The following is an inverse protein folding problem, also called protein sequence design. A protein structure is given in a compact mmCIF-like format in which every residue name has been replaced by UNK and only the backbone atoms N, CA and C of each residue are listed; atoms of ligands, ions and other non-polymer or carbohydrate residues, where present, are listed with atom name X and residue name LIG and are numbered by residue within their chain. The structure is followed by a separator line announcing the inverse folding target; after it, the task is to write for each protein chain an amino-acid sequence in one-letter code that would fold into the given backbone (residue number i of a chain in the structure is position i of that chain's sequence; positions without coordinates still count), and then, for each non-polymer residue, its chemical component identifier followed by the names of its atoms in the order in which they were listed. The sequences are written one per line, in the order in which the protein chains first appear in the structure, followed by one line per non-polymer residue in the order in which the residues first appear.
data_IF_929958851172
#
_entry.id   IF_929958851172
#
_cell.length_a   1.000
_cell.length_b   1.000
_cell.length_c   1.000
_cell.angle_alpha   90.00
_cell.angle_beta   90.00
_cell.angle_gamma   90.00
#
_symmetry.space_group_name_H-M   'P 1'
#
loop_
_entity.id
_entity.type
_entity.pdbx_description
1 polymer ?
#
# COMPACT_ATOMS: atom_id res chain seq x y z
N UNK A 1 -36.66 -9.84 18.43
CA UNK A 1 -36.80 -11.55 18.44
C UNK A 1 -35.07 -12.00 18.24
N UNK A 2 -35.23 -13.36 18.95
CA UNK A 2 -33.47 -13.72 18.93
C UNK A 2 -32.95 -14.27 17.69
N UNK A 3 -31.64 -13.89 17.56
CA UNK A 3 -30.77 -14.09 17.05
C UNK A 3 -30.08 -15.66 17.26
N UNK A 4 -30.26 -16.53 16.58
CA UNK A 4 -30.05 -17.83 16.40
C UNK A 4 -29.55 -18.32 14.80
N UNK A 5 -28.66 -18.63 14.23
CA UNK A 5 -27.34 -19.57 14.58
C UNK A 5 -26.55 -19.35 13.02
N UNK A 6 -25.36 -19.21 12.58
CA UNK A 6 -24.00 -20.37 13.30
C UNK A 6 -23.24 -19.79 12.63
N UNK A 7 -21.83 -19.99 12.78
CA UNK A 7 -20.72 -19.03 12.87
C UNK A 7 -19.55 -19.30 12.18
N UNK A 8 -19.73 -20.06 11.30
CA UNK A 8 -18.21 -19.92 9.84
C UNK A 8 -18.47 -19.83 8.63
N UNK A 9 -19.66 -18.62 8.47
CA UNK A 9 -20.07 -18.45 6.89
C UNK A 9 -20.25 -16.50 6.68
N UNK A 10 -19.33 -15.79 6.51
CA UNK A 10 -19.43 -14.67 6.29
C UNK A 10 -20.20 -13.91 5.23
N UNK A 11 -20.86 -14.94 4.53
CA UNK A 11 -21.53 -14.55 3.17
C UNK A 11 -22.86 -13.58 3.25
N UNK A 12 -22.36 -12.34 3.15
CA UNK A 12 -23.03 -11.17 3.89
C UNK A 12 -24.29 -11.04 2.32
N UNK A 13 -24.93 -12.05 2.56
CA UNK A 13 -26.44 -12.27 1.94
C UNK A 13 -27.20 -13.13 2.48
N UNK A 14 -27.09 -13.85 3.72
CA UNK A 14 -27.45 -14.99 4.16
C UNK A 14 -28.01 -15.01 5.96
N UNK A 15 -27.45 -13.80 6.50
CA UNK A 15 -27.24 -13.47 8.40
C UNK A 15 -27.87 -12.47 9.04
N UNK A 16 -28.94 -11.59 7.81
CA UNK A 16 -29.92 -11.03 8.78
C UNK A 16 -31.39 -11.53 8.39
N UNK A 17 -32.50 -10.84 9.40
CA UNK A 17 -34.02 -11.67 9.05
C UNK A 17 -34.37 -11.33 7.02
N UNK A 18 -33.48 -11.53 6.35
CA UNK A 18 -33.31 -11.25 4.69
C UNK A 18 -33.21 -12.71 4.14
N UNK A 19 -32.85 -13.83 5.08
CA UNK A 19 -32.80 -15.05 4.54
C UNK A 19 -34.29 -16.15 4.62
N UNK A 20 -34.96 -15.29 5.72
CA UNK A 20 -36.40 -16.03 6.66
C UNK A 20 -37.27 -15.79 4.60
N UNK A 21 -37.98 -16.86 4.14
CA UNK A 21 -38.94 -16.86 3.17
C UNK A 21 -39.57 -16.14 4.21
N UNK A 22 -40.79 -14.61 3.90
CA UNK A 22 -41.86 -14.47 4.20
C UNK A 22 -43.03 -15.23 3.65
N UNK A 23 -43.16 -16.05 4.58
CA UNK A 23 -43.86 -17.25 4.16
C UNK A 23 -45.16 -17.88 3.47
N UNK A 24 -44.48 -19.11 2.41
CA UNK A 24 -45.27 -19.32 1.32
C UNK A 24 -46.47 -18.77 0.71
N UNK A 25 -46.05 -17.42 -0.02
CA UNK A 25 -46.92 -16.36 -0.18
C UNK A 25 -47.44 -17.71 -1.47
N UNK A 26 -48.55 -17.84 -1.71
CA UNK A 26 -49.19 -18.05 -3.24
C UNK A 26 -48.85 -17.33 -3.90
N UNK A 27 -48.37 -17.77 -5.29
CA UNK A 27 -48.47 -16.89 -6.36
C UNK A 27 -49.09 -15.55 -6.85
N UNK A 28 -50.70 -16.28 -6.75
CA UNK A 28 -51.50 -15.25 -6.95
C UNK A 28 -51.53 -13.95 -5.98
N UNK A 29 -51.43 -14.19 -4.19
CA UNK A 29 -50.92 -13.08 -3.42
C UNK A 29 -50.03 -12.52 -3.53
N UNK A 30 -49.17 -13.16 -4.22
CA UNK A 30 -47.61 -12.45 -4.47
C UNK A 30 -47.79 -11.20 -6.00
N UNK A 31 -48.66 -11.76 -6.76
CA UNK A 31 -49.24 -10.66 -7.75
C UNK A 31 -49.77 -9.89 -7.18
N UNK A 32 -51.09 -9.75 -6.62
CA UNK A 32 -51.94 -9.02 -6.10
C UNK A 32 -51.01 -8.07 -5.29
N UNK A 33 -50.12 -8.22 -4.91
CA UNK A 33 -48.91 -6.88 -4.02
C UNK A 33 -48.02 -6.45 -4.83
N UNK A 34 -48.07 -6.83 -6.05
CA UNK A 34 -46.66 -6.36 -7.38
C UNK A 34 -45.70 -6.69 -6.78
N UNK A 35 -45.45 -7.64 -6.29
CA UNK A 35 -44.16 -8.44 -5.51
C UNK A 35 -43.45 -9.43 -6.71
N UNK A 36 -42.30 -9.39 -7.01
CA UNK A 36 -41.29 -10.01 -7.76
C UNK A 36 -40.45 -11.04 -7.31
N UNK A 37 -40.37 -11.73 -8.06
CA UNK A 37 -39.41 -13.15 -7.78
C UNK A 37 -38.08 -12.74 -7.99
N UNK A 38 -37.10 -12.91 -6.62
CA UNK A 38 -35.67 -12.67 -6.80
C UNK A 38 -35.24 -14.20 -5.56
N UNK A 39 -34.32 -14.59 -6.57
CA UNK A 39 -33.85 -16.21 -6.05
C UNK A 39 -34.55 -16.64 -4.95
N UNK A 40 -35.79 -17.32 -6.00
CA UNK A 40 -36.51 -17.78 -5.06
C UNK A 40 -37.27 -17.14 -3.80
N UNK A 41 -37.58 -16.18 -3.50
CA UNK A 41 -38.28 -15.23 -2.73
C UNK A 41 -38.87 -14.22 -3.43
N UNK A 42 -40.25 -13.75 -2.85
CA UNK A 42 -41.23 -12.57 -3.54
C UNK A 42 -40.57 -11.34 -2.72
N UNK A 43 -40.56 -10.89 -3.62
CA UNK A 43 -39.67 -9.39 -2.96
C UNK A 43 -40.34 -7.75 -3.30
N UNK A 44 -39.92 -6.89 -3.16
CA UNK A 44 -40.76 -5.57 -3.37
C UNK A 44 -40.05 -5.09 -4.60
N UNK A 45 -40.30 -3.96 -5.29
CA UNK A 45 -39.47 -3.22 -6.45
C UNK A 45 -38.17 -3.06 -5.76
N UNK A 46 -38.40 -2.05 -4.58
CA UNK A 46 -37.42 -1.49 -3.80
C UNK A 46 -36.51 -2.26 -3.00
N UNK A 47 -36.65 -3.86 -2.60
CA UNK A 47 -36.06 -4.16 -1.87
C UNK A 47 -35.42 -4.66 -3.01
N UNK A 48 -35.66 -5.50 -4.14
CA UNK A 48 -35.02 -5.63 -5.36
C UNK A 48 -34.23 -5.12 -5.74
N UNK A 49 -33.98 -3.34 -5.56
CA UNK A 49 -33.21 -3.04 -6.09
C UNK A 49 -31.60 -2.94 -4.90
N UNK A 50 -32.21 -2.75 -3.73
CA UNK A 50 -31.24 -2.63 -2.74
C UNK A 50 -30.48 -3.80 -2.72
N UNK A 51 -31.15 -5.57 -3.02
CA UNK A 51 -30.25 -6.54 -2.71
C UNK A 51 -29.32 -6.50 -3.53
N UNK A 52 -29.92 -5.98 -5.19
CA UNK A 52 -28.95 -5.82 -6.11
C UNK A 52 -28.04 -4.93 -5.99
N UNK A 53 -28.16 -4.09 -5.28
CA UNK A 53 -26.58 -3.16 -4.99
C UNK A 53 -25.86 -3.65 -3.88
N UNK A 54 -25.81 -4.41 -2.78
CA UNK A 54 -25.60 -5.29 -2.11
C UNK A 54 -24.78 -6.02 -2.23
N UNK A 55 -25.41 -7.08 -3.33
CA UNK A 55 -24.89 -8.12 -3.70
C UNK A 55 -24.03 -7.34 -4.91
N UNK A 56 -23.80 -6.57 -5.53
CA UNK A 56 -22.64 -5.94 -6.48
C UNK A 56 -21.78 -5.16 -5.67
N UNK A 57 -21.89 -5.21 -4.37
CA UNK A 57 -20.95 -4.40 -3.62
C UNK A 57 -20.21 -5.28 -2.69
N UNK A 58 -20.70 -6.72 -2.70
CA UNK A 58 -20.03 -7.71 -1.81
C UNK A 58 -19.03 -8.21 -3.18
N UNK A 59 -19.51 -8.49 -4.44
CA UNK A 59 -18.75 -8.82 -5.54
C UNK A 59 -17.61 -8.40 -5.49
N UNK A 60 -17.84 -6.77 -5.56
CA UNK A 60 -16.76 -6.33 -5.96
C UNK A 60 -16.06 -5.55 -4.74
N UNK A 61 -16.32 -5.78 -3.82
CA UNK A 61 -15.26 -6.34 -2.36
C UNK A 61 -14.47 -7.55 -2.13
N UNK A 62 -15.23 -8.49 -2.89
CA UNK A 62 -14.04 -9.93 -3.23
C UNK A 62 -13.28 -9.43 -4.04
N UNK A 63 -13.25 -9.07 -5.44
CA UNK A 63 -12.65 -8.61 -6.88
C UNK A 63 -11.89 -7.88 -6.06
N UNK A 64 -12.02 -6.90 -5.61
CA UNK A 64 -10.82 -5.67 -5.10
C UNK A 64 -9.98 -6.99 -4.04
N UNK A 65 -10.67 -7.87 -3.35
CA UNK A 65 -9.73 -8.23 -2.18
C UNK A 65 -8.77 -9.01 -2.84
N UNK A 66 -9.09 -10.02 -4.33
CA UNK A 66 -8.06 -10.72 -5.15
C UNK A 66 -7.72 -10.01 -5.98
N UNK A 67 -7.82 -8.90 -6.00
CA UNK A 67 -6.71 -8.50 -7.59
C UNK A 67 -5.72 -7.67 -6.29
N UNK A 68 -5.69 -7.14 -4.82
CA UNK A 68 -4.88 -6.85 -4.14
C UNK A 68 -3.74 -7.97 -3.74
N UNK A 69 -4.23 -9.75 -3.57
CA UNK A 69 -3.48 -10.58 -3.66
C UNK A 69 -2.53 -10.71 -5.23
N UNK A 70 -3.36 -10.60 -6.49
CA UNK A 70 -2.67 -10.63 -7.45
C UNK A 70 -1.34 -9.50 -7.51
N UNK A 71 -1.34 -8.76 -6.74
CA UNK A 71 -0.32 -7.84 -7.04
C UNK A 71 1.11 -8.08 -6.75
N UNK A 72 0.63 -8.93 -5.89
CA UNK A 72 2.07 -9.82 -4.95
C UNK A 72 2.51 -10.58 -6.13
N UNK A 73 1.76 -11.12 -7.13
CA UNK A 73 2.54 -11.88 -8.28
C UNK A 73 3.68 -11.39 -8.93
N UNK A 74 3.53 -10.23 -9.40
CA UNK A 74 4.53 -9.37 -9.62
C UNK A 74 5.76 -9.01 -8.94
N UNK A 75 5.76 -8.90 -7.78
CA UNK A 75 6.60 -8.92 -7.28
C UNK A 75 7.20 -9.92 -6.64
N UNK A 76 7.15 -11.50 -6.92
CA UNK A 76 7.79 -12.11 -6.85
C UNK A 76 8.08 -12.80 -7.65
N UNK A 77 7.54 -12.45 -9.13
CA UNK A 77 8.65 -12.98 -10.27
C UNK A 77 9.68 -11.77 -10.65
N UNK A 78 9.41 -10.61 -10.25
CA UNK A 78 10.51 -9.60 -10.02
C UNK A 78 11.56 -9.17 -9.08
N UNK A 79 11.68 -10.56 -8.25
CA UNK A 79 12.32 -9.97 -7.13
C UNK A 79 13.85 -10.06 -7.55
N UNK A 80 13.99 -10.33 -8.08
CA UNK A 80 15.86 -10.41 -8.66
C UNK A 80 16.07 -9.39 -9.50
N UNK A 81 15.33 -8.76 -10.31
CA UNK A 81 15.12 -7.15 -10.77
C UNK A 81 15.14 -6.21 -9.44
N UNK A 82 14.55 -6.38 -8.70
CA UNK A 82 14.19 -5.77 -7.42
C UNK A 82 15.58 -5.94 -6.60
N UNK A 83 15.83 -7.14 -6.62
CA UNK A 83 17.01 -7.27 -6.19
C UNK A 83 18.45 -6.43 -5.98
N UNK A 84 18.50 -6.27 -7.79
CA UNK A 84 19.44 -5.15 -8.48
C UNK A 84 19.68 -3.81 -7.50
N UNK A 85 18.27 -3.55 -7.97
CA UNK A 85 17.92 -2.22 -6.87
C UNK A 85 18.58 -1.98 -5.50
N UNK A 86 19.47 -3.22 -4.86
CA UNK A 86 19.61 -2.90 -3.46
C UNK A 86 18.50 -3.58 -2.35
N UNK A 87 18.74 -3.82 -0.92
CA UNK A 87 18.54 -4.27 -0.22
C UNK A 87 17.00 -3.56 0.31
N UNK A 88 17.37 -2.45 0.50
CA UNK A 88 15.92 -1.32 0.83
C UNK A 88 14.83 -1.61 -0.21
N UNK A 89 15.35 -1.66 -1.68
CA UNK A 89 14.07 -1.96 -2.67
C UNK A 89 13.40 -3.07 -2.06
N UNK A 90 14.47 -4.61 -1.91
CA UNK A 90 13.15 -5.37 -1.73
C UNK A 90 12.85 -5.21 -0.37
N UNK A 91 13.47 -4.99 0.37
CA UNK A 91 12.40 -5.05 1.62
C UNK A 91 10.93 -3.98 1.63
N UNK A 92 11.01 -3.06 0.99
CA UNK A 92 9.94 -2.05 0.68
C UNK A 92 8.89 -2.66 -0.28
N UNK A 93 9.58 -3.87 -1.24
CA UNK A 93 8.59 -4.74 -2.39
C UNK A 93 7.77 -6.25 -1.56
N UNK A 94 8.70 -6.15 -1.11
CA UNK A 94 8.09 -7.26 0.24
C UNK A 94 7.57 -7.47 1.19
N UNK A 95 7.32 -6.01 1.82
CA UNK A 95 6.98 -5.35 3.00
C UNK A 95 5.21 -4.67 2.05
N UNK A 96 5.05 -4.40 1.16
CA UNK A 96 4.61 -4.10 0.28
C UNK A 96 3.26 -5.07 -0.36
N UNK A 97 4.14 -6.08 -0.27
CA UNK A 97 3.16 -7.64 -0.90
C UNK A 97 2.67 -8.32 0.37
N UNK A 98 3.12 -7.84 1.52
CA UNK A 98 2.71 -8.43 2.85
C UNK A 98 1.04 -7.47 2.79
N UNK A 99 1.50 -6.33 2.95
CA UNK A 99 0.27 -5.08 3.40
C UNK A 99 -1.25 -5.67 2.29
N UNK A 100 -0.71 -5.98 1.06
CA UNK A 100 -1.60 -6.36 0.17
C UNK A 100 -2.31 -7.39 0.36
N UNK A 101 -1.17 -8.39 1.01
CA UNK A 101 -1.99 -9.85 1.21
C UNK A 101 -2.75 -10.12 2.65
N UNK A 102 -2.34 -9.14 2.97
CA UNK A 102 -3.41 -9.38 4.49
C UNK A 102 -4.44 -8.61 4.04
N UNK A 103 -4.55 -7.24 3.94
CA UNK A 103 -5.71 -6.22 2.98
C UNK A 103 -6.72 -6.98 2.15
N UNK A 104 -5.88 -8.07 1.20
CA UNK A 104 -6.55 -8.94 0.29
C UNK A 104 -7.58 -9.53 0.50
N UNK A 105 -6.97 -10.70 1.73
CA UNK A 105 -7.11 -12.00 2.22
C UNK A 105 -8.64 -11.10 3.26
N UNK A 106 -8.12 -10.24 3.73
CA UNK A 106 -8.76 -9.19 4.87
C UNK A 106 -10.36 -8.66 4.35
N UNK A 107 -10.46 -8.42 3.20
CA UNK A 107 -11.16 -8.11 2.11
C UNK A 107 -12.07 -9.26 1.46
N UNK A 108 -11.53 -10.22 1.11
CA UNK A 108 -12.03 -11.61 1.02
C UNK A 108 -13.15 -12.18 2.14
N UNK A 109 -12.48 -11.50 3.12
CA UNK A 109 -13.42 -12.46 4.25
C UNK A 109 -14.17 -11.36 5.28
N UNK A 110 -14.21 -10.23 4.78
CA UNK A 110 -15.03 -8.94 4.55
C UNK A 110 -14.80 -8.42 6.44
N UNK A 111 -13.61 -8.75 6.71
CA UNK A 111 -12.89 -8.34 8.07
C UNK A 111 -12.96 -6.53 8.23
N UNK A 112 -13.28 -6.04 9.53
CA UNK A 112 -13.88 -4.58 10.11
C UNK A 112 -12.55 -3.72 9.44
N UNK A 113 -11.67 -4.60 9.88
CA UNK A 113 -10.18 -4.20 9.72
C UNK A 113 -9.54 -4.00 8.23
N UNK A 114 -9.56 -4.67 7.49
CA UNK A 114 -9.11 -4.81 6.11
C UNK A 114 -9.43 -3.45 5.26
N UNK A 115 -10.47 -2.58 5.78
CA UNK A 115 -10.83 -1.52 4.74
C UNK A 115 -9.62 -0.66 4.64
N UNK A 116 -9.63 -0.37 5.79
CA UNK A 116 -8.21 0.96 6.09
C UNK A 116 -6.74 0.44 5.71
N UNK A 117 -6.40 -0.78 5.61
CA UNK A 117 -5.14 -0.46 4.81
C UNK A 117 -5.80 -1.15 3.49
N UNK A 118 -6.86 -1.47 2.62
CA UNK A 118 -7.04 -1.40 1.23
C UNK A 118 -7.11 0.09 0.91
N UNK A 119 -7.54 0.66 1.73
CA UNK A 119 -8.01 2.24 1.20
C UNK A 119 -6.31 2.73 1.66
N UNK A 120 -5.12 2.96 2.14
CA UNK A 120 -4.29 3.32 1.82
C UNK A 120 -3.51 2.87 0.65
N UNK A 121 -3.46 1.10 0.69
CA UNK A 121 -3.08 1.21 -0.72
C UNK A 121 -3.74 1.62 -1.95
N UNK A 122 -4.62 1.19 -2.10
CA UNK A 122 -5.22 2.33 -3.14
C UNK A 122 -4.64 3.81 -3.15
N UNK A 123 -4.85 4.45 -1.97
CA UNK A 123 -4.04 6.06 -2.42
C UNK A 123 -2.65 5.94 -2.69
N UNK A 124 -1.96 4.89 -2.48
CA UNK A 124 -0.35 4.77 -2.97
C UNK A 124 -0.80 4.65 -4.15
N UNK A 125 -1.09 4.12 -5.10
CA UNK A 125 -1.25 4.36 -6.32
C UNK A 125 -1.29 5.61 -7.21
N UNK A 126 -1.44 6.19 -6.47
CA UNK A 126 -1.48 7.94 -6.96
C UNK A 126 0.28 8.61 -7.08
N UNK A 127 0.61 7.98 -5.92
CA UNK A 127 2.13 8.43 -5.52
C UNK A 127 2.69 7.13 -5.75
N UNK A 128 3.12 6.10 -5.83
CA UNK A 128 4.30 5.07 -6.60
C UNK A 128 4.34 5.64 -8.38
N UNK A 129 3.56 6.20 -9.06
CA UNK A 129 3.81 6.68 -10.25
C UNK A 129 4.70 7.21 -10.44
N UNK A 130 4.89 8.09 -9.58
CA UNK A 130 5.78 9.24 -9.63
C UNK A 130 7.19 9.05 -8.82
N UNK A 131 6.96 7.72 -8.42
CA UNK A 131 8.41 7.28 -7.64
C UNK A 131 9.15 6.55 -8.81
N UNK A 132 10.56 6.47 -9.15
CA UNK A 132 11.26 6.24 -9.92
C UNK A 132 11.42 4.58 -9.88
N UNK A 133 10.75 3.98 -9.07
CA UNK A 133 10.81 2.51 -9.04
C UNK A 133 9.68 2.00 -10.09
N UNK A 134 8.76 2.76 -10.15
CA UNK A 134 7.48 2.71 -11.15
C UNK A 134 7.42 3.48 -12.45
N UNK A 135 8.05 4.29 -12.91
CA UNK A 135 8.79 5.06 -14.11
C UNK A 135 8.54 4.04 -15.38
N UNK A 136 6.72 3.14 -15.21
CA UNK A 136 7.23 2.60 -16.64
C UNK A 136 5.61 3.25 -17.52
N UNK A 137 6.11 4.26 -18.85
CA UNK A 137 5.26 5.15 -18.99
C UNK A 137 3.62 3.97 -19.71
N UNK A 138 4.03 3.12 -19.36
CA UNK A 138 2.94 1.79 -19.45
C UNK A 138 2.20 1.08 -18.88
N UNK A 139 3.01 1.72 -17.03
CA UNK A 139 2.01 1.21 -16.22
C UNK A 139 1.20 2.00 -15.21
N UNK A 140 1.64 3.28 -15.54
CA UNK A 140 1.23 4.41 -14.54
C UNK A 140 -0.39 4.61 -14.84
N UNK A 141 -1.00 4.51 -16.12
CA UNK A 141 -2.02 4.60 -15.96
C UNK A 141 -3.09 3.72 -15.70
N UNK A 142 -2.92 2.55 -15.78
CA UNK A 142 -3.68 1.11 -15.36
C UNK A 142 -3.88 1.80 -13.56
N UNK A 143 -2.79 1.88 -13.22
CA UNK A 143 -2.67 1.66 -11.66
C UNK A 143 -3.20 3.09 -10.91
N UNK A 144 -3.50 4.03 -11.70
CA UNK A 144 -4.53 5.07 -11.14
C UNK A 144 -5.76 4.88 -11.22
N UNK A 145 -6.35 3.84 -12.82
CA UNK A 145 -7.18 3.32 -12.67
C UNK A 145 -7.66 1.96 -11.99
N UNK A 146 -7.47 1.61 -11.28
CA UNK A 146 -7.19 1.16 -10.14
C UNK A 146 -7.59 1.23 -8.74
N UNK A 147 -6.54 2.03 -8.86
CA UNK A 147 -6.63 3.39 -7.50
C UNK A 147 -7.95 4.09 -7.15
N UNK A 148 -8.86 4.62 -8.24
CA UNK A 148 -9.55 5.42 -8.30
C UNK A 148 -10.96 4.13 -8.54
N UNK A 149 -10.83 2.84 -9.01
CA UNK A 149 -12.04 1.85 -8.76
C UNK A 149 -12.08 1.63 -7.45
N UNK A 150 -10.90 1.13 -7.29
CA UNK A 150 -10.50 0.59 -5.92
C UNK A 150 -11.28 1.01 -4.50
N UNK A 151 -10.91 2.48 -4.39
CA UNK A 151 -11.43 3.84 -3.49
C UNK A 151 -12.94 3.87 -3.82
N UNK A 152 -13.17 4.05 -4.80
CA UNK A 152 -15.02 4.32 -5.36
C UNK A 152 -15.55 3.40 -4.97
N UNK A 153 -15.70 2.24 -5.02
CA UNK A 153 -16.24 0.98 -3.97
C UNK A 153 -16.04 0.63 -2.64
N UNK A 154 -14.56 1.17 -2.56
CA UNK A 154 -14.46 0.42 -0.72
C UNK A 154 -14.94 2.21 0.06
N UNK A 155 -15.42 2.89 -0.43
CA UNK A 155 -16.24 4.22 -0.11
C UNK A 155 -17.38 4.32 0.13
N UNK A 156 -18.15 3.70 -0.92
CA UNK A 156 -19.87 3.87 -1.38
C UNK A 156 -20.77 2.85 0.29
N UNK A 157 -21.84 3.91 -0.02
CA UNK A 157 -22.26 3.97 1.66
C UNK A 157 -22.74 2.46 1.47
N UNK A 158 -22.87 1.28 0.84
CA UNK A 158 -23.20 0.11 1.10
C UNK A 158 -21.74 -0.36 1.40
N UNK A 159 -20.50 -0.44 1.02
CA UNK A 159 -19.43 -0.94 0.97
C UNK A 159 -19.48 -0.82 3.11
N UNK A 160 -19.54 0.80 3.05
CA UNK A 160 -19.19 1.04 4.58
C UNK A 160 -20.14 0.44 5.52
N UNK A 161 -21.09 0.34 5.32
CA UNK A 161 -22.51 -0.93 5.82
C UNK A 161 -21.74 -2.08 6.01
N UNK A 162 -21.21 -2.72 5.08
CA UNK A 162 -20.96 -4.20 5.14
C UNK A 162 -19.71 -4.21 6.16
N UNK A 163 -18.66 -3.19 6.32
CA UNK A 163 -17.26 -3.23 7.17
C UNK A 163 -18.05 -2.45 8.89
N UNK A 164 -18.92 -1.81 8.75
CA UNK A 164 -19.73 -1.22 10.20
C UNK A 164 -21.30 -1.13 10.12
N UNK A 165 -21.46 -2.08 10.22
CA UNK A 165 -23.11 -1.80 10.91
C UNK A 165 -23.35 -1.15 11.92
N UNK A 166 -24.35 0.12 11.20
CA UNK A 166 -24.53 0.97 12.93
C UNK A 166 -25.60 -0.03 13.74
N UNK A 167 -24.96 0.16 14.81
CA UNK A 167 -25.77 -0.55 16.17
C UNK A 167 -26.99 -1.00 16.73
N UNK A 168 -27.42 -2.11 16.81
CA UNK A 168 -28.66 -2.94 17.32
C UNK A 168 -27.87 -4.78 17.25
N UNK A 169 -27.00 -4.63 17.42
CA UNK A 169 -26.23 -5.91 17.41
C UNK A 169 -25.19 -6.34 18.80
N UNK A 170 -25.81 -7.11 19.55
CA UNK A 170 -24.40 -7.88 20.24
C UNK A 170 -23.21 -8.66 19.43
N UNK A 171 -22.16 -8.29 19.90
CA UNK A 171 -21.08 -8.58 19.10
C UNK A 171 -20.97 -9.74 19.14
N UNK A 172 -20.96 -10.57 17.77
CA UNK A 172 -20.19 -11.90 17.81
C UNK A 172 -19.22 -12.37 18.51
N UNK A 173 -19.35 -13.17 19.22
CA UNK A 173 -17.98 -13.48 20.02
C UNK A 173 -16.88 -14.25 18.65
N UNK A 174 -16.13 -13.27 18.02
CA UNK A 174 -15.14 -13.54 17.29
C UNK A 174 -13.94 -14.53 18.28
N UNK A 175 -13.74 -15.43 17.95
CA UNK A 175 -12.60 -16.44 18.53
C UNK A 175 -11.61 -15.20 18.62
N UNK A 176 -11.31 -14.56 19.01
CA UNK A 176 -9.66 -13.60 19.51
C UNK A 176 -8.92 -14.49 18.11
N UNK A 177 -8.84 -14.60 17.51
CA UNK A 177 -7.32 -14.69 16.52
C UNK A 177 -6.21 -13.30 17.09
N UNK A 178 -6.02 -13.49 18.42
CA UNK A 178 -4.87 -12.28 18.71
C UNK A 178 -3.67 -11.94 17.94
N UNK A 179 -3.27 -13.21 16.77
CA UNK A 179 -1.99 -13.62 15.72
C UNK A 179 -2.31 -12.14 14.62
N UNK A 180 -3.73 -11.82 14.47
CA UNK A 180 -3.92 -11.33 13.38
C UNK A 180 -3.49 -9.61 13.64
N UNK A 181 -4.44 -8.91 15.05
CA UNK A 181 -3.44 -8.06 15.32
C UNK A 181 -2.10 -8.17 15.52
N UNK A 182 -1.36 -8.94 15.84
CA UNK A 182 0.19 -9.06 15.99
C UNK A 182 0.54 -9.22 14.86
N UNK A 183 -0.16 -9.25 13.96
CA UNK A 183 0.71 -9.14 12.59
C UNK A 183 0.06 -7.92 12.34
N UNK A 184 -0.80 -7.24 12.07
CA UNK A 184 -0.79 -5.96 11.91
C UNK A 184 -0.05 -5.27 12.83
N UNK A 185 0.02 -5.17 13.98
CA UNK A 185 1.30 -4.16 14.95
C UNK A 185 2.09 -4.57 14.44
N UNK A 186 2.38 -5.94 13.86
CA UNK A 186 3.58 -6.52 13.23
C UNK A 186 4.21 -5.53 11.57
N UNK A 187 3.02 -5.69 11.23
CA UNK A 187 3.51 -4.71 9.47
C UNK A 187 3.72 -2.95 10.05
N UNK A 188 2.72 -3.06 10.70
CA UNK A 188 2.80 -1.37 11.15
C UNK A 188 4.00 -0.52 11.80
N UNK A 189 5.12 -1.68 12.66
CA UNK A 189 5.90 -1.59 13.06
C UNK A 189 7.03 -1.73 12.15
N UNK A 190 6.63 -2.80 11.29
CA UNK A 190 7.77 -2.98 10.39
C UNK A 190 7.68 -2.12 9.02
N UNK A 191 6.98 -1.30 8.91
CA UNK A 191 6.66 0.07 8.01
C UNK A 191 7.33 1.50 8.67
N UNK A 192 7.41 1.53 10.33
CA UNK A 192 7.71 2.15 11.25
C UNK A 192 9.12 2.54 11.05
N UNK A 193 9.23 1.15 10.98
CA UNK A 193 10.98 0.38 11.25
C UNK A 193 11.48 1.40 10.14
N UNK A 194 11.16 0.55 8.84
CA UNK A 194 11.62 1.10 7.26
C UNK A 194 11.67 2.11 7.34
N UNK A 195 10.17 3.65 7.53
CA UNK A 195 10.63 4.65 7.21
C UNK A 195 11.59 5.12 8.36
N UNK A 196 11.72 4.97 9.55
CA UNK A 196 13.09 5.36 10.53
C UNK A 196 14.18 5.02 9.65
N UNK A 197 14.69 4.00 9.36
CA UNK A 197 15.68 3.22 8.70
C UNK A 197 16.05 4.24 7.89
N UNK A 198 15.07 4.74 6.45
CA UNK A 198 15.08 5.26 5.42
C UNK A 198 15.71 6.81 5.71
N UNK A 199 14.65 7.34 6.99
CA UNK A 199 15.37 8.83 7.30
C UNK A 199 16.47 8.92 8.02
N UNK A 200 16.90 7.64 8.78
CA UNK A 200 18.22 7.48 9.46
C UNK A 200 19.50 7.54 8.21
N UNK A 201 18.86 6.48 7.31
CA UNK A 201 20.19 6.02 6.38
C UNK A 201 20.27 7.90 5.36
N UNK A 202 18.99 8.57 5.10
CA UNK A 202 19.09 10.50 4.74
C UNK A 202 19.94 11.04 5.63
N UNK A 203 19.82 10.62 6.65
CA UNK A 203 20.01 11.44 8.00
C UNK A 203 21.59 11.36 7.85
N UNK A 204 22.18 10.04 7.98
CA UNK A 204 23.43 9.49 7.63
C UNK A 204 24.24 9.61 6.91
N UNK A 205 23.57 9.71 5.51
CA UNK A 205 24.67 10.29 3.95
C UNK A 205 24.45 11.93 4.34
N UNK A 206 23.28 12.55 4.50
CA UNK A 206 23.69 13.98 4.96
C UNK A 206 24.84 14.51 5.58
N UNK A 207 24.95 13.36 6.75
CA UNK A 207 26.41 14.26 7.67
C UNK A 207 27.57 13.48 6.99
N UNK A 208 27.58 12.43 6.24
CA UNK A 208 28.74 12.40 5.61
C UNK A 208 28.81 13.21 4.52
N UNK A 209 28.13 13.42 3.43
CA UNK A 209 28.66 14.54 2.25
C UNK A 209 29.06 15.80 3.58
N UNK A 210 28.38 15.84 4.35
CA UNK A 210 29.06 17.90 5.22
C UNK A 210 30.54 17.44 6.00
N UNK A 211 30.53 16.16 6.20
CA UNK A 211 31.94 15.58 6.45
C UNK A 211 33.07 15.65 5.38
N UNK A 212 32.51 15.51 4.29
CA UNK A 212 33.92 15.27 3.18
C UNK A 212 33.40 16.96 2.64
N UNK A 213 32.55 17.67 3.00
CA UNK A 213 32.90 19.51 2.50
C UNK A 213 33.62 19.70 3.27
N UNK A 214 34.00 19.91 5.18
CA UNK A 214 34.52 20.01 5.65
C UNK A 214 35.85 19.56 5.81
N UNK A 215 35.89 18.47 5.05
CA UNK A 215 37.84 18.38 5.15
C UNK A 215 37.99 18.64 3.47
N UNK A 216 37.02 19.18 2.59
CA UNK A 216 37.61 19.70 1.71
C UNK A 216 37.59 21.26 1.77
N UNK A 217 38.50 21.64 2.33
CA UNK A 217 39.02 23.04 2.68
C UNK A 217 39.95 23.59 1.27
N UNK A 218 40.15 24.88 1.17
CA UNK A 218 40.90 25.69 -0.10
C UNK A 218 42.45 25.37 0.51
N UNK A 219 43.01 25.18 -0.70
CA UNK A 219 44.38 25.45 -0.61
C UNK A 219 45.08 23.55 -0.83
N UNK A 220 44.03 22.61 -0.28
CA UNK A 220 44.14 21.38 -0.37
C UNK A 220 44.31 20.63 -1.33
N UNK A 221 45.43 19.49 -1.98
CA UNK A 221 45.43 19.35 -3.50
C UNK A 221 44.69 17.97 -3.49
N UNK A 222 43.90 17.94 -5.00
CA UNK A 222 42.44 17.29 -5.04
C UNK A 222 42.42 16.12 -4.39
N UNK A 223 43.98 15.84 -5.02
CA UNK A 223 44.18 13.70 -4.73
C UNK A 223 44.16 13.37 -3.89
N UNK A 224 44.76 14.03 -2.76
CA UNK A 224 45.29 13.70 -2.19
C UNK A 224 43.63 13.99 -0.46
N UNK A 225 42.62 14.53 -0.75
CA UNK A 225 41.29 14.13 -0.92
C UNK A 225 40.50 13.40 -1.09
N UNK A 226 41.13 13.21 -2.16
CA UNK A 226 40.15 12.31 -3.11
C UNK A 226 40.06 10.71 -2.16
N UNK A 227 41.70 10.65 -2.22
CA UNK A 227 42.24 8.79 -1.13
C UNK A 227 41.48 9.33 -0.27
N UNK A 228 40.92 10.12 0.71
CA UNK A 228 40.39 9.61 2.17
C UNK A 228 39.11 8.89 1.96
N UNK A 229 38.36 8.91 0.92
CA UNK A 229 37.05 8.71 0.32
C UNK A 229 37.60 7.34 -0.09
N UNK A 230 37.29 6.01 0.78
CA UNK A 230 37.04 4.34 -0.02
C UNK A 230 35.64 4.76 -1.37
N UNK A 231 35.53 3.98 -1.89
CA UNK A 231 34.80 3.64 -2.95
C UNK A 231 33.86 2.38 -2.68
N UNK A 232 33.72 2.08 -1.35
CA UNK A 232 33.06 1.09 -0.94
C UNK A 232 32.11 1.87 -0.18
N UNK A 233 32.04 3.69 0.27
CA UNK A 233 31.43 3.94 1.12
C UNK A 233 31.01 5.41 -0.12
N UNK A 234 31.52 5.82 -0.83
CA UNK A 234 31.70 6.89 -1.81
C UNK A 234 31.45 6.84 -3.29
N UNK A 235 30.57 7.23 -4.00
CA UNK A 235 30.83 7.39 -5.40
C UNK A 235 31.56 8.84 -5.87
N UNK A 236 32.76 8.78 -6.38
CA UNK A 236 33.35 9.49 -6.85
C UNK A 236 32.87 10.20 -8.39
N UNK A 237 32.58 11.26 -9.04
CA UNK A 237 32.39 11.56 -9.85
C UNK A 237 33.53 12.70 -10.68
N UNK A 238 34.17 12.70 -11.49
CA UNK A 238 34.99 14.11 -11.87
C UNK A 238 34.62 14.57 -12.91
N UNK A 239 34.96 15.96 -12.61
CA UNK A 239 34.68 16.92 -13.99
C UNK A 239 35.87 17.96 -14.62
N UNK A 240 36.16 18.34 -15.16
CA UNK A 240 37.37 19.58 -15.36
C UNK A 240 37.58 20.40 -14.33
N UNK A 241 36.53 20.98 -13.96
CA UNK A 241 36.70 21.85 -13.29
C UNK A 241 36.00 21.94 -11.30
N UNK A 242 35.80 20.49 -11.43
CA UNK A 242 34.40 20.23 -10.35
C UNK A 242 34.96 18.87 -9.67
N UNK A 243 34.66 18.35 -8.54
CA UNK A 243 34.51 17.30 -8.11
C UNK A 243 33.35 16.62 -7.10
N UNK A 244 32.35 15.51 -7.69
CA UNK A 244 31.62 15.49 -6.57
C UNK A 244 31.42 14.53 -5.81
N UNK A 245 31.61 13.89 -4.44
CA UNK A 245 31.53 12.79 -3.85
C UNK A 245 30.29 12.68 -3.16
N UNK A 246 29.67 11.90 -3.98
CA UNK A 246 28.42 11.31 -3.67
C UNK A 246 28.28 10.17 -2.32
N UNK A 247 28.03 10.17 -0.97
CA UNK A 247 27.74 8.86 -0.13
C UNK A 247 27.04 7.76 -1.07
N UNK A 248 27.06 6.15 -0.61
CA UNK A 248 26.56 5.33 -1.56
C UNK A 248 25.21 5.01 -0.58
N UNK A 249 25.25 5.92 0.67
CA UNK A 249 24.26 5.71 1.60
C UNK A 249 22.74 6.84 1.00
N UNK A 250 21.93 6.80 1.62
CA UNK A 250 20.45 8.02 1.58
C UNK A 250 20.38 8.25 -0.09
N UNK A 251 20.09 6.93 -0.73
CA UNK A 251 19.64 6.87 -2.36
C UNK A 251 20.82 7.70 -3.14
N UNK A 252 22.04 8.39 -2.87
CA UNK A 252 22.74 9.56 -3.88
C UNK A 252 22.08 10.45 -3.32
N UNK A 253 21.44 10.84 -3.00
CA UNK A 253 20.77 12.22 -3.14
C UNK A 253 21.68 13.33 -2.60
N UNK A 254 22.35 12.71 -1.37
CA UNK A 254 23.32 14.05 -0.96
C UNK A 254 24.71 13.84 -1.62
N UNK A 255 25.20 14.83 -1.55
CA UNK A 255 26.56 15.02 -2.34
C UNK A 255 27.50 16.60 -1.40
N UNK A 256 28.91 15.95 -1.42
CA UNK A 256 29.75 17.05 -1.66
C UNK A 256 30.17 17.65 -3.08
N UNK A 257 29.74 19.02 -3.49
CA UNK A 257 30.40 19.07 -4.60
C UNK A 257 31.56 20.03 -4.54
N UNK A 258 32.69 19.84 -5.15
CA UNK A 258 33.58 20.58 -5.11
C UNK A 258 34.27 20.89 -5.68
N UNK A 259 34.90 22.43 -5.50
CA UNK A 259 35.18 23.72 -7.32
C UNK A 259 36.60 23.65 -7.19
N UNK A 260 37.82 22.92 -7.90
CA UNK A 260 38.99 23.11 -8.24
C UNK A 260 39.62 23.91 -9.40
N UNK A 261 40.93 24.35 -9.26
CA UNK A 261 41.61 25.16 -10.49
C UNK A 261 42.63 23.84 -11.17
N UNK A 262 42.30 22.62 -10.54
CA UNK A 262 43.04 21.31 -11.65
C UNK A 262 43.70 20.55 -10.55
N UNK A 263 44.48 21.82 -9.73
CA UNK A 263 45.40 21.25 -8.89
C UNK A 263 44.86 20.90 -7.27
N UNK A 264 44.41 22.12 -7.09
CA UNK A 264 43.72 22.48 -5.52
C UNK A 264 42.26 23.39 -5.40
N UNK A 265 41.93 22.10 -4.10
CA UNK A 265 40.41 23.28 -3.76
C UNK A 265 40.16 24.24 -3.98
N UNK A 266 39.37 24.73 -4.85
CA UNK A 266 38.83 26.27 -4.53
C UNK A 266 38.07 26.63 -3.65
N UNK A 267 36.74 25.63 -3.59
CA UNK A 267 35.52 25.52 -2.47
C UNK A 267 34.79 24.35 -2.82
N UNK A 268 34.12 24.22 -1.65
CA UNK A 268 33.52 23.04 -1.31
C UNK A 268 32.21 23.37 -0.93
N UNK A 269 30.91 22.69 -1.33
CA UNK A 269 29.49 22.65 -0.98
C UNK A 269 28.45 21.82 -0.77
N UNK A 270 27.70 21.48 0.22
CA UNK A 270 27.19 20.49 0.29
C UNK A 270 25.43 20.82 -0.87
N UNK A 271 25.48 19.75 -1.82
CA UNK A 271 24.37 19.60 -2.86
C UNK A 271 23.51 18.74 -2.29
N UNK A 272 22.33 18.47 -3.58
CA UNK A 272 21.43 17.50 -3.78
C UNK A 272 22.31 17.01 -5.63
N UNK A 273 22.23 15.81 -5.38
CA UNK A 273 22.64 15.19 -6.82
C UNK A 273 21.40 15.01 -7.15
N UNK A 274 20.90 16.35 -8.18
CA UNK A 274 19.83 15.33 -9.08
C UNK A 274 20.01 14.34 -10.34
#
# INVERSE_FOLDING_TARGET
MLKKYQPERTDLLINTDWGIPHHDLATPEAQSRRMLLFQGRWVTKEEKKQLKDEQSAYISIRIIGYLLLFICIPVLINIRSIAEGGITHVALAVLYALAASVAGSGLIRCARFARYPAILIFLSFFILPFLPLFESEKGSPLMFILGFTGLYYLLRRTARRIFWPETGLKPVRYRKFPSVRYVIYGIALLIGLVVGYVIYDLSRAGRMAAGACRLATPGIPVEELLFKFPEADYKIIRGAEYALIVPKRGMGRNSCMITHDGRTISSAKTGFAD
#
